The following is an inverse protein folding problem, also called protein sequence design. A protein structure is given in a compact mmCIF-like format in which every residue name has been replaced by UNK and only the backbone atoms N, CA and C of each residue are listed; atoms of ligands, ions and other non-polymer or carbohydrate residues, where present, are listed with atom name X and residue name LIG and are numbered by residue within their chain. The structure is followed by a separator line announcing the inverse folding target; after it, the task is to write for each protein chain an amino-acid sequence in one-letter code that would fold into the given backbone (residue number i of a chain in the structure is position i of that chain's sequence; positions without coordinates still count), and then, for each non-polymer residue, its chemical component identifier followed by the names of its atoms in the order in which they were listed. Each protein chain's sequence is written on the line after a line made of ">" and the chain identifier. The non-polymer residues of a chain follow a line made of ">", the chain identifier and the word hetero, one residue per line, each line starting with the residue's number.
data_IF_597593480780
#
_entry.id   IF_597593480780
#
_cell.length_a   1.000
_cell.length_b   1.000
_cell.length_c   1.000
_cell.angle_alpha   90.00
_cell.angle_beta   90.00
_cell.angle_gamma   90.00
#
_symmetry.space_group_name_H-M   'P 1'
#
loop_
_entity.id
_entity.type
_entity.pdbx_description
1 polymer ?
#
# COMPACT_ATOMS: atom_id res chain seq x y z
N UNK A 1 7.42 5.32 -13.15
CA UNK A 1 5.60 4.52 -12.95
C UNK A 1 4.57 5.86 -13.54
N UNK A 2 4.91 7.31 -13.26
CA UNK A 2 3.99 8.20 -13.32
C UNK A 2 4.16 8.48 -15.34
N UNK A 3 5.16 8.33 -16.12
CA UNK A 3 5.34 8.39 -17.17
C UNK A 3 5.01 7.13 -18.25
N UNK A 4 4.49 6.52 -17.63
CA UNK A 4 3.81 4.96 -17.88
C UNK A 4 2.10 4.97 -18.16
N UNK A 5 1.66 6.31 -17.63
CA UNK A 5 0.03 6.38 -17.74
C UNK A 5 -0.33 7.43 -18.35
N UNK A 6 -1.50 7.74 -19.00
CA UNK A 6 -2.07 8.76 -19.25
C UNK A 6 -2.86 9.49 -18.16
N UNK A 7 -3.16 8.47 -17.30
CA UNK A 7 -3.85 8.94 -15.84
C UNK A 7 -3.66 7.60 -15.09
N UNK A 8 -3.84 7.61 -14.00
CA UNK A 8 -3.93 7.43 -12.51
C UNK A 8 -4.41 7.19 -11.07
N UNK A 9 -4.24 6.24 -10.57
CA UNK A 9 -4.94 6.35 -9.30
C UNK A 9 -4.82 4.95 -8.25
N UNK A 10 -4.20 5.41 -6.97
CA UNK A 10 -4.41 4.65 -6.18
C UNK A 10 -4.59 4.69 -4.99
N UNK A 11 -4.88 4.17 -3.99
CA UNK A 11 -5.40 3.81 -2.28
C UNK A 11 -4.13 3.12 -1.66
N UNK A 12 -4.32 3.35 -0.83
CA UNK A 12 -3.01 2.74 0.43
C UNK A 12 -4.37 2.28 1.62
N UNK A 13 -4.44 1.69 1.99
CA UNK A 13 -5.08 0.64 3.01
C UNK A 13 -4.84 -0.24 3.91
N UNK A 14 -4.90 0.12 5.46
CA UNK A 14 -4.53 -1.14 6.25
C UNK A 14 -5.63 -2.02 6.23
N UNK A 15 -4.97 -3.17 7.24
CA UNK A 15 -6.03 -4.70 7.32
C UNK A 15 -7.22 -3.60 7.72
N UNK A 16 -8.45 -4.10 6.92
CA UNK A 16 -9.85 -4.11 7.31
C UNK A 16 -10.44 -2.63 6.76
N UNK A 17 -9.76 -1.97 6.10
CA UNK A 17 -9.82 -0.60 6.11
C UNK A 17 -11.20 -0.42 4.13
N UNK A 18 -11.57 0.30 4.17
CA UNK A 18 -12.35 0.22 2.64
C UNK A 18 -11.96 1.77 2.54
N UNK A 19 -11.71 1.95 1.14
CA UNK A 19 -11.27 3.06 0.43
C UNK A 19 -12.43 4.34 0.69
N UNK A 20 -11.84 5.22 0.72
CA UNK A 20 -13.23 6.88 0.88
C UNK A 20 -12.23 7.53 0.20
N UNK A 21 -11.23 7.60 -0.38
CA UNK A 21 -10.18 8.39 -1.35
C UNK A 21 -9.60 7.87 -1.83
N UNK A 22 -8.58 8.52 -3.08
CA UNK A 22 -7.91 7.91 -3.45
C UNK A 22 -6.98 8.84 -3.68
N UNK A 23 -5.64 8.70 -3.93
CA UNK A 23 -4.73 9.52 -4.80
C UNK A 23 -5.00 9.60 -6.57
N UNK A 24 -4.55 10.13 -7.08
CA UNK A 24 -4.90 10.20 -8.19
C UNK A 24 -4.53 11.34 -9.26
N UNK A 25 -4.50 11.42 -10.75
CA UNK A 25 -4.08 12.38 -11.76
C UNK A 25 -5.76 12.55 -12.12
N UNK A 26 -6.50 12.06 -12.15
CA UNK A 26 -7.80 11.89 -12.65
C UNK A 26 -8.68 13.24 -12.36
N UNK A 27 -9.47 14.08 -12.94
CA UNK A 27 -10.43 14.97 -12.94
C UNK A 27 -11.14 14.69 -11.77
N UNK A 28 -10.57 16.07 -10.08
CA UNK A 28 -11.30 16.10 -9.14
C UNK A 28 -13.42 15.75 -9.36
N UNK A 29 -13.68 16.01 -10.72
CA UNK A 29 -15.07 15.42 -11.05
C UNK A 29 -15.23 13.96 -11.03
N UNK A 30 -14.25 13.74 -12.21
CA UNK A 30 -14.22 12.28 -12.12
C UNK A 30 -14.10 11.59 -10.38
N UNK A 31 -13.05 12.04 -9.79
CA UNK A 31 -12.66 11.22 -8.60
C UNK A 31 -14.13 11.39 -7.14
N UNK A 32 -14.85 12.79 -7.45
CA UNK A 32 -16.03 12.94 -6.77
C UNK A 32 -17.01 11.88 -7.13
N UNK A 33 -17.54 12.09 -8.31
CA UNK A 33 -18.32 10.77 -8.98
C UNK A 33 -18.01 9.08 -8.51
N UNK A 34 -17.13 9.17 -8.40
CA UNK A 34 -16.34 7.71 -8.32
C UNK A 34 -16.57 7.39 -6.39
N UNK A 35 -16.22 8.02 -5.93
CA UNK A 35 -16.49 8.05 -4.62
C UNK A 35 -18.23 7.90 -3.92
N UNK A 36 -19.08 9.06 -4.76
CA UNK A 36 -20.63 9.23 -4.38
C UNK A 36 -21.07 8.15 -4.97
N UNK A 37 -20.78 7.85 -6.03
CA UNK A 37 -21.86 6.42 -6.28
C UNK A 37 -20.72 5.25 -6.00
N UNK A 38 -20.11 5.05 -5.10
CA UNK A 38 -19.52 3.97 -4.61
C UNK A 38 -19.06 3.10 -5.53
N UNK A 39 -18.70 3.44 -6.67
CA UNK A 39 -17.85 2.32 -7.70
C UNK A 39 -16.53 1.48 -7.20
N UNK A 40 -15.87 1.76 -5.97
CA UNK A 40 -15.21 0.71 -5.65
C UNK A 40 -16.00 -0.83 -5.06
N UNK A 41 -17.05 -0.53 -4.65
CA UNK A 41 -17.94 -2.07 -4.71
C UNK A 41 -18.05 -2.55 -5.78
N UNK A 42 -17.97 -2.19 -7.06
CA UNK A 42 -18.53 -2.89 -8.27
C UNK A 42 -17.32 -2.85 -9.28
N UNK A 43 -16.50 -2.05 -8.74
CA UNK A 43 -14.98 -2.23 -9.26
C UNK A 43 -14.01 -3.20 -9.54
N UNK A 44 -13.77 -3.44 -11.11
CA UNK A 44 -12.87 -4.94 -11.26
C UNK A 44 -11.57 -5.42 -10.25
N UNK A 45 -10.90 -3.59 -10.27
CA UNK A 45 -9.61 -2.93 -9.37
C UNK A 45 -10.19 -3.47 -8.21
N UNK A 46 -11.06 -3.83 -7.95
CA UNK A 46 -11.22 -4.23 -6.13
C UNK A 46 -11.52 -5.49 -5.83
N UNK A 47 -12.39 -6.04 -6.31
CA UNK A 47 -12.91 -7.09 -6.93
C UNK A 47 -11.44 -8.13 -7.10
N UNK A 48 -10.64 -7.69 -8.24
CA UNK A 48 -8.88 -8.24 -8.30
C UNK A 48 -8.24 -8.45 -7.23
N UNK A 49 -8.18 -7.28 -6.33
CA UNK A 49 -7.71 -7.13 -4.89
C UNK A 49 -8.07 -8.11 -3.92
N UNK A 50 -9.62 -8.31 -3.39
CA UNK A 50 -10.44 -9.56 -3.06
C UNK A 50 -9.69 -11.18 -3.67
N UNK A 51 -9.90 -11.09 -4.92
CA UNK A 51 -9.12 -12.28 -5.40
C UNK A 51 -7.51 -12.67 -4.97
N UNK A 52 -6.85 -11.61 -5.13
CA UNK A 52 -5.69 -11.45 -4.79
C UNK A 52 -5.15 -12.40 -2.83
N UNK A 53 -6.36 -12.34 -2.20
CA UNK A 53 -5.95 -12.50 -0.68
C UNK A 53 -5.19 -12.08 0.12
N UNK A 54 -4.61 -11.09 0.01
CA UNK A 54 -3.29 -10.41 0.89
C UNK A 54 -1.67 -10.54 0.02
N UNK A 55 -1.88 -11.11 -0.98
CA UNK A 55 -0.77 -11.00 -1.95
C UNK A 55 -0.62 -10.04 -2.76
N UNK A 56 0.45 -9.96 -3.39
CA UNK A 56 0.61 -8.84 -4.49
C UNK A 56 0.40 -9.41 -5.50
N UNK A 57 -0.18 -8.76 -6.76
CA UNK A 57 -0.56 -9.37 -7.91
C UNK A 57 -1.01 -8.20 -8.95
N UNK A 58 -0.34 -8.14 -10.10
CA UNK A 58 -1.17 -7.08 -11.35
C UNK A 58 -1.91 -8.32 -12.44
N UNK A 59 -2.68 -7.34 -13.19
CA UNK A 59 -3.40 -7.64 -14.36
C UNK A 59 -3.70 -6.14 -15.38
N UNK A 60 -3.51 -6.96 -16.57
CA UNK A 60 -4.36 -6.12 -17.42
C UNK A 60 -5.76 -6.73 -17.66
N UNK A 61 -6.47 -5.88 -17.55
CA UNK A 61 -8.13 -6.08 -17.70
C UNK A 61 -8.33 -6.17 -19.28
N UNK A 62 -9.59 -7.40 -19.68
CA UNK A 62 -9.84 -7.81 -20.59
C UNK A 62 -10.91 -6.48 -21.92
N UNK A 63 -10.92 -6.68 -22.50
CA UNK A 63 -12.23 -5.68 -23.31
C UNK A 63 -13.73 -6.23 -22.66
N UNK A 64 -13.71 -7.22 -22.58
CA UNK A 64 -14.96 -7.87 -22.05
C UNK A 64 -15.16 -7.49 -20.28
N UNK A 65 -13.81 -7.47 -19.75
CA UNK A 65 -13.89 -6.30 -17.93
C UNK A 65 -14.53 -4.97 -18.15
N UNK A 66 -13.37 -4.44 -19.18
CA UNK A 66 -14.62 -3.14 -19.20
C UNK A 66 -15.03 -2.65 -20.26
N UNK A 67 -15.98 -4.09 -20.35
CA UNK A 67 -17.14 -3.24 -21.27
C UNK A 67 -18.48 -3.34 -19.82
N UNK A 68 -18.23 -2.48 -18.54
CA UNK A 68 -19.46 -2.71 -17.41
C UNK A 68 -19.44 -0.96 -17.70
N UNK A 69 -21.02 -0.62 -17.39
CA UNK A 69 -21.28 0.60 -17.15
C UNK A 69 -20.49 1.62 -16.24
N UNK A 70 -19.25 0.96 -15.72
CA UNK A 70 -18.51 2.09 -14.98
C UNK A 70 -17.21 2.40 -15.67
N UNK A 71 -16.79 1.32 -16.73
CA UNK A 71 -15.93 1.83 -17.85
C UNK A 71 -16.65 2.45 -18.71
N UNK A 72 -17.84 2.32 -19.31
CA UNK A 72 -18.55 3.55 -19.80
C UNK A 72 -18.08 4.63 -19.11
N UNK A 73 -18.68 4.93 -18.30
CA UNK A 73 -18.65 6.47 -17.83
C UNK A 73 -17.42 6.81 -17.15
N UNK A 74 -16.32 5.67 -17.15
CA UNK A 74 -15.07 6.12 -16.13
C UNK A 74 -14.23 6.49 -17.80
N UNK A 75 -15.00 6.12 -19.31
CA UNK A 75 -13.68 7.35 -20.31
C UNK A 75 -14.05 7.68 -20.87
N UNK A 76 -15.20 8.88 -20.16
CA UNK A 76 -15.63 10.43 -20.92
C UNK A 76 -14.67 10.67 -19.77
N UNK A 77 -14.06 11.03 -19.05
CA UNK A 77 -13.16 11.27 -18.28
C UNK A 77 -11.64 10.48 -18.26
N UNK A 78 -11.49 9.70 -19.29
CA UNK A 78 -9.85 9.24 -19.41
C UNK A 78 -9.59 8.38 -18.48
N UNK A 79 -10.51 8.03 -17.49
CA UNK A 79 -10.19 7.15 -16.39
C UNK A 79 -10.53 5.24 -16.37
N UNK A 80 -10.80 5.06 -17.56
CA UNK A 80 -10.99 3.54 -17.77
C UNK A 80 -9.62 2.98 -17.59
N UNK A 81 -8.88 2.67 -16.46
CA UNK A 81 -8.16 2.03 -16.27
C UNK A 81 -7.67 0.42 -16.66
N UNK A 82 -6.83 0.23 -17.81
CA UNK A 82 -6.81 -0.88 -17.57
C UNK A 82 -5.81 -2.22 -17.02
N UNK A 83 -4.74 -1.52 -16.56
CA UNK A 83 -3.89 -2.05 -15.71
C UNK A 83 -4.37 -1.86 -14.19
N UNK A 84 -4.15 -2.98 -13.32
CA UNK A 84 -4.08 -2.57 -12.15
C UNK A 84 -2.92 -3.72 -11.77
N UNK A 85 -2.87 -2.95 -10.20
CA UNK A 85 -1.52 -3.47 -9.18
C UNK A 85 -2.07 -3.69 -7.67
N UNK A 86 -2.02 -5.10 -7.51
CA UNK A 86 -2.32 -4.63 -6.36
C UNK A 86 -0.96 -4.89 -5.31
N UNK A 87 -0.47 -4.01 -4.49
CA UNK A 87 0.97 -4.57 -3.61
C UNK A 87 0.43 -4.77 -1.94
N UNK A 88 1.21 -5.83 -1.70
CA UNK A 88 0.99 -6.43 -0.49
C UNK A 88 2.03 -6.36 0.54
N UNK A 89 2.12 -5.13 1.74
CA UNK A 89 2.89 -5.61 2.84
C UNK A 89 2.66 -5.79 3.93
N UNK A 90 2.56 -6.58 5.31
CA UNK A 90 2.74 -6.46 6.47
C UNK A 90 0.82 -6.18 6.54
N UNK A 91 0.11 -6.92 5.47
CA UNK A 91 -1.35 -6.74 5.80
C UNK A 91 -1.76 -5.39 5.50
N UNK A 92 -0.78 -4.10 5.33
CA UNK A 92 -1.27 -3.05 4.14
C UNK A 92 -1.32 -3.34 2.72
N UNK A 93 -2.37 -2.62 2.08
CA UNK A 93 -2.42 -2.57 0.18
C UNK A 93 -2.03 -1.47 0.06
N UNK A 94 -1.72 -1.38 -1.30
CA UNK A 94 -1.56 -0.33 -2.06
C UNK A 94 -2.02 -0.76 -2.75
N UNK A 95 -3.34 -0.46 -3.43
CA UNK A 95 -4.21 -0.43 -5.03
C UNK A 95 -4.35 0.53 -6.10
N UNK A 96 -3.62 0.23 -6.90
CA UNK A 96 -3.45 1.08 -7.95
C UNK A 96 -4.32 0.67 -9.66
N UNK A 97 -4.63 1.56 -10.05
CA UNK A 97 -4.98 1.54 -11.51
C UNK A 97 -4.49 2.78 -12.24
N UNK A 98 -3.97 1.96 -13.52
CA UNK A 98 -4.04 3.00 -14.47
C UNK A 98 -4.07 2.95 -16.04
N UNK A 99 -4.21 4.05 -16.58
CA UNK A 99 -4.81 3.65 -17.89
C UNK A 99 -3.11 4.04 -18.87
N UNK A 100 -2.74 2.53 -19.44
CA UNK A 100 -2.55 2.58 -21.04
C UNK A 100 -2.69 1.55 -21.65
N UNK A 101 -3.26 1.84 -22.94
CA UNK A 101 -3.97 0.64 -23.62
C UNK A 101 -3.05 0.46 -24.38
N UNK A 102 -1.40 0.75 -24.29
CA UNK A 102 -0.63 0.29 -25.51
C UNK A 102 0.32 -0.58 -24.95
N UNK A 103 0.03 -1.33 -23.36
CA UNK A 103 0.67 -2.08 -22.52
C UNK A 103 0.11 -3.32 -22.96
N UNK A 104 1.07 -4.39 -22.87
CA UNK A 104 1.35 -5.65 -23.19
C UNK A 104 1.71 -6.24 -22.30
N UNK A 105 1.75 -7.71 -21.58
CA UNK A 105 1.43 -8.27 -20.84
C UNK A 105 3.44 -8.46 -20.23
N UNK A 106 4.28 -8.08 -21.18
CA UNK A 106 6.15 -8.11 -21.02
C UNK A 106 5.92 -7.03 -20.29
N UNK A 107 5.33 -5.54 -20.28
CA UNK A 107 5.81 -4.63 -19.22
C UNK A 107 5.24 -4.74 -18.01
N UNK A 108 4.14 -5.58 -17.77
CA UNK A 108 3.36 -5.36 -16.60
C UNK A 108 4.10 -6.28 -15.47
N UNK A 109 4.81 -6.94 -15.33
CA UNK A 109 5.86 -6.97 -14.45
C UNK A 109 6.45 -6.20 -14.00
N UNK A 110 7.23 -4.85 -14.71
CA UNK A 110 8.10 -3.85 -14.39
C UNK A 110 7.57 -3.24 -13.66
N UNK A 111 5.99 -2.44 -14.13
CA UNK A 111 4.94 -1.62 -13.82
C UNK A 111 4.48 -2.39 -12.26
N UNK A 112 4.34 -3.64 -11.97
CA UNK A 112 4.08 -4.00 -11.08
C UNK A 112 5.43 -3.94 -9.50
N UNK A 113 6.21 -3.97 -10.42
CA UNK A 113 7.86 -3.88 -9.03
C UNK A 113 7.95 -2.46 -8.85
N UNK A 114 7.27 -1.53 -9.67
CA UNK A 114 7.37 -0.13 -9.60
C UNK A 114 6.26 0.35 -8.59
N UNK A 115 5.31 -0.10 -8.76
CA UNK A 115 4.12 -0.19 -7.97
C UNK A 115 4.20 -0.67 -6.48
N UNK A 116 5.33 -1.91 -6.49
CA UNK A 116 6.06 -1.89 -5.28
C UNK A 116 6.77 -1.19 -4.14
N UNK A 117 7.75 -0.72 -5.07
CA UNK A 117 8.60 0.05 -4.84
C UNK A 117 7.98 1.34 -4.51
N UNK A 118 7.11 1.90 -4.68
CA UNK A 118 6.05 2.86 -3.91
C UNK A 118 5.33 2.89 -3.16
N UNK A 119 4.97 1.95 -2.73
CA UNK A 119 3.52 1.18 -2.04
C UNK A 119 4.96 0.98 -0.70
N UNK A 120 6.32 0.36 -1.16
CA UNK A 120 7.26 0.28 -0.01
C UNK A 120 7.74 2.36 0.53
N UNK A 121 8.05 3.18 -0.14
CA UNK A 121 8.21 4.44 -0.22
C UNK A 121 7.07 5.54 0.57
N UNK A 122 6.19 4.67 0.89
CA UNK A 122 5.19 5.22 1.68
C UNK A 122 4.55 4.98 3.34
N UNK A 123 4.99 3.37 3.26
CA UNK A 123 5.29 3.09 4.44
C UNK A 123 6.41 3.24 4.94
N UNK A 124 7.64 3.65 4.18
CA UNK A 124 8.77 4.03 5.12
C UNK A 124 8.65 5.04 5.31
N UNK A 125 8.00 6.34 5.07
CA UNK A 125 7.79 7.59 5.55
C UNK A 125 7.11 7.51 6.44
N UNK A 126 6.03 6.72 7.05
CA UNK A 126 5.39 6.06 8.30
C UNK A 126 6.45 6.13 9.38
N UNK A 127 7.67 5.72 8.71
CA UNK A 127 8.98 5.25 9.65
C UNK A 127 9.64 6.58 10.20
N UNK A 128 9.48 7.62 9.22
CA UNK A 128 10.32 8.96 9.30
C UNK A 128 9.84 9.62 10.35
N UNK A 129 8.30 9.32 10.42
CA UNK A 129 7.00 9.85 11.61
C UNK A 129 7.53 9.30 13.14
N UNK A 130 8.50 7.96 13.41
CA UNK A 130 8.15 7.77 14.72
C UNK A 130 9.03 8.36 15.60
N UNK A 131 8.07 8.96 16.81
CA UNK A 131 8.80 9.45 17.77
C UNK A 131 10.25 8.97 18.06
N UNK A 132 11.32 9.78 18.84
CA UNK A 132 12.53 9.07 19.54
C UNK A 132 12.39 7.85 20.27
N UNK A 133 11.51 7.85 21.33
CA UNK A 133 10.88 6.97 22.04
C UNK A 133 10.38 5.42 21.53
N UNK A 134 9.82 5.77 20.17
CA UNK A 134 9.54 4.71 19.51
C UNK A 134 10.74 4.28 18.70
N UNK A 135 11.42 5.29 18.12
CA UNK A 135 12.87 4.35 17.63
C UNK A 135 13.99 3.68 18.52
N UNK A 136 13.95 3.94 19.54
CA UNK A 136 15.13 3.52 20.71
C UNK A 136 14.05 2.36 21.33
N UNK A 137 12.88 2.25 21.15
CA UNK A 137 12.31 0.88 21.09
C UNK A 137 12.17 -0.30 19.81
N UNK A 138 12.16 0.25 18.59
CA UNK A 138 12.77 -0.47 17.52
C UNK A 138 14.37 -1.35 17.39
N UNK A 139 14.55 0.17 17.48
CA UNK A 139 16.49 -0.57 18.13
C UNK A 139 16.25 -1.63 18.97
N UNK A 140 15.98 -1.72 20.33
CA UNK A 140 15.87 -3.35 21.14
C UNK A 140 15.50 -4.13 20.33
N UNK A 141 14.62 -3.68 19.80
CA UNK A 141 13.60 -5.52 19.09
C UNK A 141 14.73 -5.84 17.96
N UNK A 142 15.79 -4.86 17.03
CA UNK A 142 16.64 -5.26 15.93
C UNK A 142 17.55 -5.64 16.61
N UNK A 143 17.66 -5.43 17.91
CA UNK A 143 18.98 -6.11 18.58
C UNK A 143 18.46 -7.57 19.19
N UNK A 144 17.31 -7.86 18.99
CA UNK A 144 16.85 -9.51 19.30
C UNK A 144 16.67 -8.96 20.96
N UNK A 145 16.40 -8.29 21.28
CA UNK A 145 15.80 -8.41 22.75
C UNK A 145 14.39 -8.90 22.88
N UNK A 146 14.39 -9.62 23.79
CA UNK A 146 12.94 -9.94 24.07
C UNK A 146 12.18 -9.31 25.29
N UNK A 147 10.67 -9.28 24.81
CA UNK A 147 9.80 -8.00 25.45
C UNK A 147 10.07 -8.51 27.25
N UNK A 148 10.64 -9.14 27.74
CA UNK A 148 10.58 -9.01 28.90
C UNK A 148 11.80 -8.58 29.40
N UNK A 149 13.08 -8.66 28.17
CA UNK A 149 14.28 -7.40 28.68
C UNK A 149 13.91 -6.39 28.80
N UNK A 150 13.27 -6.21 27.80
CA UNK A 150 12.70 -4.62 27.29
C UNK A 150 12.07 -3.97 28.14
N UNK A 151 11.14 -4.82 28.78
CA UNK A 151 10.29 -4.76 29.88
C UNK A 151 11.16 -4.26 31.40
N UNK A 152 11.79 -4.59 30.98
CA UNK A 152 12.69 -4.46 32.86
C UNK A 152 13.96 -3.67 32.28
N UNK A 153 14.59 -2.95 31.32
CA UNK A 153 15.09 -2.03 30.25
C UNK A 153 14.09 -0.92 30.87
N UNK A 154 12.94 -0.47 30.48
CA UNK A 154 12.27 0.50 30.42
C UNK A 154 11.31 0.84 31.69
N UNK A 155 11.57 -0.25 32.79
CA UNK A 155 11.00 -0.32 33.65
C UNK A 155 9.12 -0.26 33.74
N UNK A 156 8.60 -1.15 32.70
CA UNK A 156 7.59 -0.68 32.25
C UNK A 156 6.61 -2.61 32.52
N UNK A 157 5.63 -2.96 32.16
CA UNK A 157 4.90 -4.13 32.31
C UNK A 157 5.15 -4.27 31.01
N UNK A 158 4.98 -6.08 30.83
CA UNK A 158 4.90 -6.80 29.47
C UNK A 158 3.84 -6.62 28.61
N UNK A 159 2.55 -6.19 29.35
CA UNK A 159 1.59 -5.75 28.40
C UNK A 159 1.83 -4.48 28.04
N UNK A 160 2.57 -3.48 28.42
CA UNK A 160 3.06 -2.15 28.05
C UNK A 160 3.64 -2.01 27.03
N UNK A 161 4.40 -3.28 26.63
CA UNK A 161 5.51 -3.49 24.95
C UNK A 161 4.63 -4.00 24.46
N UNK A 162 3.51 -4.76 24.64
CA UNK A 162 1.76 -5.28 24.05
C UNK A 162 1.66 -4.19 22.93
N UNK A 163 1.27 -3.44 24.26
CA UNK A 163 0.77 -2.23 23.52
C UNK A 163 1.14 -1.11 22.88
N UNK A 164 2.68 -0.72 22.97
CA UNK A 164 3.75 -0.29 22.06
C UNK A 164 3.14 -0.64 20.95
N UNK A 165 4.23 -2.17 21.04
CA UNK A 165 4.23 -2.58 19.63
C UNK A 165 3.00 -2.61 18.67
N UNK A 166 1.54 -2.37 19.27
CA UNK A 166 0.38 -2.21 18.45
C UNK A 166 -0.04 -0.89 18.32
N UNK A 167 0.82 0.22 18.66
CA UNK A 167 0.31 1.64 18.62
C UNK A 167 1.57 1.84 17.19
N UNK A 168 2.97 1.38 17.34
CA UNK A 168 3.34 1.43 15.97
C UNK A 168 2.79 0.48 15.08
N UNK A 169 2.67 -0.82 14.99
CA UNK A 169 1.84 -1.46 13.83
C UNK A 169 0.92 -0.28 13.26
N UNK A 170 -0.21 0.14 14.39
CA UNK A 170 -0.96 0.96 13.83
C UNK A 170 -0.55 2.34 13.02
N UNK A 171 1.02 2.97 13.43
CA UNK A 171 1.41 4.18 13.13
C UNK A 171 1.87 3.52 11.46
N UNK A 172 2.29 2.67 11.22
CA UNK A 172 2.93 1.94 10.22
C UNK A 172 1.96 1.32 9.16
N UNK A 173 0.42 1.77 9.52
CA UNK A 173 -0.38 0.43 8.94
C UNK A 173 -0.45 -0.54 8.33
N UNK A 174 0.85 -1.63 9.46
CA UNK A 174 0.49 -2.26 9.64
C UNK A 174 -0.07 -3.56 10.53
N UNK A 175 -0.47 -5.03 10.15
CA UNK A 175 -1.21 -5.80 11.04
C UNK A 175 -0.16 -6.50 11.82
N UNK A 176 1.00 -6.73 11.55
CA UNK A 176 1.82 -7.24 12.43
C UNK A 176 3.56 -6.29 12.80
N UNK A 177 3.99 -6.83 13.92
CA UNK A 177 4.76 -5.95 14.44
C UNK A 177 6.44 -6.68 13.66
N UNK A 178 6.71 -7.65 13.25
CA UNK A 178 7.60 -8.45 12.35
C UNK A 178 7.47 -7.74 11.14
N UNK A 179 6.64 -7.26 10.72
CA UNK A 179 6.63 -6.00 9.42
C UNK A 179 6.66 -4.60 9.51
N UNK A 180 6.47 -4.40 10.48
CA UNK A 180 7.05 -2.90 11.38
C UNK A 180 8.62 -3.06 11.57
N UNK A 181 8.82 -3.87 12.05
CA UNK A 181 10.33 -3.92 12.19
C UNK A 181 11.72 -4.40 10.80
N UNK A 182 10.93 -5.00 10.02
CA UNK A 182 11.05 -5.32 8.43
C UNK A 182 11.42 -3.34 7.90
N UNK A 183 10.33 -2.69 8.11
CA UNK A 183 10.33 -1.64 7.29
C UNK A 183 11.17 -0.61 8.07
N UNK A 184 11.43 -0.44 9.34
CA UNK A 184 12.22 0.18 10.30
C UNK A 184 13.90 -0.37 9.39
N UNK A 185 13.94 -1.57 9.87
CA UNK A 185 15.35 -1.83 9.44
C UNK A 185 15.79 -1.54 8.09
N UNK A 186 14.86 -2.12 7.16
CA UNK A 186 15.22 -1.38 5.86
C UNK A 186 15.44 0.21 5.83
N UNK A 187 14.79 1.23 6.74
CA UNK A 187 14.68 2.28 6.70
C UNK A 187 16.44 2.96 7.32
N UNK A 188 16.84 2.22 8.17
CA UNK A 188 18.19 2.18 8.92
C UNK A 188 18.76 2.17 7.66
N UNK A 189 19.11 0.84 7.14
CA UNK A 189 19.73 0.32 6.42
C UNK A 189 20.59 1.00 5.21
N UNK A 190 19.19 1.11 4.78
CA UNK A 190 18.59 1.87 3.32
C UNK A 190 19.55 3.16 2.55
N UNK A 191 20.88 3.96 3.34
CA UNK A 191 21.65 4.71 3.49
C UNK A 191 22.94 4.22 3.36
N UNK A 192 22.72 2.58 3.53
CA UNK A 192 24.25 2.05 3.62
C UNK A 192 24.30 1.02 2.55
N UNK A 193 23.15 0.36 2.43
CA UNK A 193 23.13 -0.97 1.02
C UNK A 193 22.39 -0.54 0.05
N UNK A 194 22.57 -0.39 -1.09
CA UNK A 194 21.98 0.19 -2.59
C UNK A 194 20.34 -0.91 -2.46
N UNK A 195 19.28 0.32 -2.24
CA UNK A 195 17.96 -1.02 -2.26
C UNK A 195 17.90 -1.02 -3.78
N UNK A 196 18.45 -2.33 -3.96
CA UNK A 196 18.46 -3.31 -5.78
C UNK A 196 16.86 -3.35 -5.72
#
# INVERSE_FOLDING_TARGET
>A
MQESFSGFGFVILSPGEVPTSAETSFSAEWHQRYFDHKFHAVDPVFHFTKQCGGRSASKLLSQEEMSSPLFEEARQFGADSNFISVSAFGGNRMIFGGVNHDLDGRAAPALHHACQAAHKTVLLEGVDNLSDGQVDFMEMCEEGLLDKQIASELRVSISAIAQRKKVICSKLGVSNFRAALSLYSIRKWSGIIPMI
#
